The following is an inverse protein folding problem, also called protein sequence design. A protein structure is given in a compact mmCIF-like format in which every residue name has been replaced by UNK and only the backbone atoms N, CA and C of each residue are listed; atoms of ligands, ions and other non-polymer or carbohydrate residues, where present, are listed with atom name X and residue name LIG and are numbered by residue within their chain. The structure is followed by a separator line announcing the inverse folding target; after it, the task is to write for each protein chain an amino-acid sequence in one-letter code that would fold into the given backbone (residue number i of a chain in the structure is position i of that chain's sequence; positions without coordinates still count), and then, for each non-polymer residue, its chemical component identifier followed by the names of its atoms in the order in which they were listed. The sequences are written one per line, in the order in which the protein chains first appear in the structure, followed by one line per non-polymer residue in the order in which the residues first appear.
data_IF_563467806965
#
_entry.id   IF_563467806965
#
_cell.length_a   1.000
_cell.length_b   1.000
_cell.length_c   1.000
_cell.angle_alpha   90.00
_cell.angle_beta   90.00
_cell.angle_gamma   90.00
#
_symmetry.space_group_name_H-M   'P 1'
#
loop_
_entity.id
_entity.type
_entity.pdbx_description
1 polymer ?
#
# COMPACT_ATOMS: atom_id res chain seq x y z
N UNK A 1 -22.96 16.71 4.85
CA UNK A 1 -21.75 16.49 4.62
C UNK A 1 -21.57 16.14 3.08
N UNK A 2 -21.32 16.64 2.14
CA UNK A 2 -21.28 16.72 0.46
C UNK A 2 -20.16 15.55 0.15
N UNK A 3 -20.69 13.85 -0.37
CA UNK A 3 -20.03 13.17 -0.54
C UNK A 3 -19.25 13.00 -1.27
N UNK A 4 -17.77 13.87 -1.90
CA UNK A 4 -16.51 14.02 -2.25
C UNK A 4 -15.88 12.83 -3.57
N UNK A 5 -16.39 11.79 -3.10
CA UNK A 5 -15.71 10.79 -3.62
C UNK A 5 -16.35 10.44 -4.79
N UNK A 6 -16.81 11.50 -5.82
CA UNK A 6 -17.17 11.31 -6.66
C UNK A 6 -16.98 11.95 -7.97
N UNK A 7 -15.80 13.42 -7.33
CA UNK A 7 -15.12 14.48 -7.86
C UNK A 7 -14.09 14.12 -8.56
N UNK A 8 -13.02 13.14 -8.06
CA UNK A 8 -11.72 12.89 -8.72
C UNK A 8 -12.18 12.29 -10.38
N UNK A 9 -12.18 13.44 -11.29
CA UNK A 9 -12.01 12.65 -12.35
C UNK A 9 -10.78 12.16 -12.82
N UNK A 10 -10.44 10.82 -12.89
CA UNK A 10 -9.46 10.22 -12.79
C UNK A 10 -8.59 9.99 -14.13
N UNK A 11 -7.76 10.72 -14.19
CA UNK A 11 -7.18 11.45 -15.37
C UNK A 11 -5.96 11.10 -15.86
N UNK A 12 -5.36 10.80 -17.10
CA UNK A 12 -3.73 10.04 -17.59
C UNK A 12 -2.43 10.71 -16.38
N UNK A 13 -2.77 12.13 -16.14
CA UNK A 13 -2.01 12.43 -15.28
C UNK A 13 -2.09 12.40 -13.95
N UNK A 14 -3.26 12.45 -13.10
CA UNK A 14 -3.44 11.51 -12.31
C UNK A 14 -3.06 9.86 -11.85
N UNK A 15 -3.39 9.17 -12.92
CA UNK A 15 -2.76 8.15 -12.88
C UNK A 15 -1.34 7.97 -13.09
N UNK A 16 -0.07 8.62 -13.77
CA UNK A 16 0.82 8.81 -14.59
C UNK A 16 1.51 9.37 -12.54
N UNK A 17 0.79 9.84 -12.36
CA UNK A 17 1.35 10.82 -10.83
C UNK A 17 1.51 9.62 -9.81
N UNK A 18 0.12 8.68 -9.79
CA UNK A 18 0.03 7.41 -8.74
C UNK A 18 0.74 6.59 -8.92
N UNK A 19 1.39 6.10 -10.07
CA UNK A 19 2.10 5.05 -11.04
C UNK A 19 3.52 5.78 -10.48
N UNK A 20 4.06 6.87 -10.55
CA UNK A 20 5.56 7.40 -10.08
C UNK A 20 5.76 7.72 -8.49
N UNK A 21 4.71 7.08 -7.82
CA UNK A 21 4.70 7.13 -6.37
C UNK A 21 4.95 5.84 -5.84
N UNK A 22 5.37 4.85 -6.41
CA UNK A 22 4.90 3.71 -6.85
C UNK A 22 3.51 2.64 -6.02
N UNK A 23 2.77 3.64 -6.51
CA UNK A 23 1.44 3.19 -6.60
C UNK A 23 1.05 2.18 -7.77
N UNK A 24 0.58 1.15 -7.53
CA UNK A 24 -0.18 0.30 -8.50
C UNK A 24 -1.63 0.44 -8.91
N UNK A 25 -1.87 0.95 -10.03
CA UNK A 25 -3.29 1.71 -10.13
C UNK A 25 -4.53 0.38 -10.66
N UNK A 26 -5.54 0.16 -10.54
CA UNK A 26 -6.36 -0.52 -10.97
C UNK A 26 -6.55 -0.36 -12.09
N UNK A 27 -7.35 -1.62 -12.71
CA UNK A 27 -7.84 -1.95 -13.77
C UNK A 27 -9.02 -0.57 -14.46
N UNK A 28 -9.89 -0.28 -13.55
CA UNK A 28 -11.01 0.57 -13.22
C UNK A 28 -10.29 1.82 -13.65
N UNK A 29 -9.28 2.08 -12.64
CA UNK A 29 -8.32 3.83 -13.18
C UNK A 29 -8.28 3.68 -14.25
N UNK A 30 -7.37 3.04 -14.55
CA UNK A 30 -6.71 2.94 -15.98
C UNK A 30 -7.73 2.99 -17.21
N UNK A 31 -8.61 2.33 -16.62
CA UNK A 31 -9.77 2.42 -17.84
C UNK A 31 -10.29 3.84 -17.70
N UNK A 32 -10.61 4.11 -16.70
CA UNK A 32 -11.36 5.60 -16.85
C UNK A 32 -10.44 6.58 -17.45
N UNK A 33 -8.93 6.43 -17.01
CA UNK A 33 -7.91 7.54 -17.56
C UNK A 33 -7.48 7.14 -18.77
N UNK A 34 -8.15 5.51 -19.51
CA UNK A 34 -8.03 5.65 -21.13
C UNK A 34 -8.72 6.19 -22.23
N UNK A 35 -10.15 5.79 -21.12
CA UNK A 35 -11.72 6.39 -22.21
C UNK A 35 -11.40 8.11 -22.10
N UNK A 36 -10.89 9.08 -21.42
CA UNK A 36 -10.62 10.32 -21.22
C UNK A 36 -9.86 10.97 -22.35
N UNK A 37 -9.39 10.05 -23.29
CA UNK A 37 -8.10 10.56 -24.10
C UNK A 37 -9.23 10.61 -25.33
N UNK A 38 -9.09 11.80 -25.84
CA UNK A 38 -9.67 12.39 -27.26
C UNK A 38 -9.15 12.64 -27.82
N UNK A 39 -8.61 13.24 -29.25
CA UNK A 39 -8.80 11.45 -30.23
C UNK A 39 -7.97 10.23 -29.42
N UNK A 40 -8.78 9.00 -29.41
CA UNK A 40 -7.81 7.79 -28.88
C UNK A 40 -6.70 8.18 -29.91
N UNK A 41 -5.34 7.30 -29.37
CA UNK A 41 -4.59 7.00 -29.81
C UNK A 41 -4.10 5.80 -30.94
N UNK A 42 -4.96 4.99 -30.37
CA UNK A 42 -5.33 3.45 -31.09
C UNK A 42 -6.27 3.68 -31.94
N UNK A 43 -5.83 2.43 -32.61
CA UNK A 43 -7.30 2.13 -33.82
C UNK A 43 -8.12 0.97 -32.89
N UNK A 44 -9.11 1.33 -33.82
CA UNK A 44 -10.99 0.75 -32.49
C UNK A 44 -10.80 -0.45 -32.80
N UNK A 45 -9.85 -1.40 -32.99
CA UNK A 45 -9.39 -2.93 -32.99
C UNK A 45 -8.40 -2.55 -31.34
N UNK A 46 -7.51 -2.26 -31.22
CA UNK A 46 -6.79 -1.93 -30.32
C UNK A 46 -7.98 -1.10 -28.65
N UNK A 47 -8.54 -0.22 -29.39
CA UNK A 47 -8.68 0.31 -28.24
C UNK A 47 -9.72 -0.94 -27.42
N UNK A 48 -10.72 -1.13 -28.16
CA UNK A 48 -11.55 -1.97 -27.69
C UNK A 48 -10.97 -3.52 -27.04
N UNK A 49 -9.49 -3.97 -27.63
CA UNK A 49 -8.70 -4.57 -27.15
C UNK A 49 -7.88 -4.46 -25.69
N UNK A 50 -7.80 -3.21 -25.24
CA UNK A 50 -7.76 -2.64 -24.63
C UNK A 50 -8.73 -2.56 -23.50
N UNK A 51 -9.61 -2.62 -23.49
CA UNK A 51 -10.77 -2.13 -22.58
C UNK A 51 -11.30 -3.40 -22.08
N UNK A 52 -11.16 -4.62 -22.83
CA UNK A 52 -11.47 -5.94 -22.58
C UNK A 52 -10.29 -6.43 -21.75
N UNK A 53 -8.84 -6.41 -21.96
CA UNK A 53 -8.20 -6.64 -20.58
C UNK A 53 -8.64 -5.92 -19.43
N UNK A 54 -8.62 -4.93 -19.53
CA UNK A 54 -9.13 -4.34 -18.04
C UNK A 54 -10.55 -4.15 -17.69
N UNK A 55 -11.28 -4.75 -18.34
CA UNK A 55 -12.97 -5.07 -17.57
C UNK A 55 -12.83 -6.34 -17.62
N UNK A 56 -11.68 -7.22 -17.75
CA UNK A 56 -12.01 -8.88 -17.55
C UNK A 56 -13.45 -9.09 -17.73
N UNK A 57 -14.12 -8.56 -19.12
CA UNK A 57 -14.92 -9.48 -19.44
C UNK A 57 -14.82 -10.95 -20.38
N UNK A 58 -15.61 -11.91 -19.71
CA UNK A 58 -15.92 -13.10 -19.92
C UNK A 58 -16.38 -13.57 -21.52
N UNK A 59 -16.12 -14.29 -22.34
CA UNK A 59 -16.22 -14.47 -23.47
C UNK A 59 -15.34 -14.80 -24.55
N UNK A 60 -15.75 -15.47 -25.93
CA UNK A 60 -14.84 -15.67 -26.43
C UNK A 60 -14.94 -14.16 -27.54
N UNK A 61 -13.77 -13.47 -27.62
CA UNK A 61 -13.52 -12.12 -28.47
C UNK A 61 -14.36 -12.27 -30.05
N UNK A 62 -15.29 -11.58 -30.24
CA UNK A 62 -15.50 -10.90 -31.51
C UNK A 62 -15.01 -10.96 -32.48
N UNK A 63 -14.20 -11.71 -33.28
CA UNK A 63 -12.68 -11.95 -33.87
C UNK A 63 -11.38 -11.48 -33.57
N UNK A 64 -10.68 -11.58 -34.24
CA UNK A 64 -9.29 -11.57 -34.00
C UNK A 64 -8.62 -10.93 -33.36
N UNK A 65 -7.96 -10.40 -32.17
CA UNK A 65 -8.21 -9.23 -31.69
C UNK A 65 -6.06 -9.23 -31.66
N UNK A 66 -5.71 -8.08 -31.49
CA UNK A 66 -4.08 -8.24 -31.20
C UNK A 66 -3.48 -9.07 -29.72
N UNK A 67 -2.86 -9.61 -30.20
CA UNK A 67 -2.16 -10.17 -28.77
C UNK A 67 -1.61 -8.91 -27.91
N UNK A 68 -1.47 -9.49 -26.32
CA UNK A 68 -1.06 -8.91 -25.21
C UNK A 68 0.25 -7.96 -25.47
N UNK A 69 1.42 -8.85 -26.23
CA UNK A 69 2.27 -8.24 -26.79
C UNK A 69 2.31 -7.26 -27.76
N UNK A 70 1.48 -7.72 -28.61
CA UNK A 70 1.29 -6.62 -29.73
C UNK A 70 0.59 -4.76 -29.20
N UNK A 71 -0.23 -5.29 -28.26
CA UNK A 71 -1.48 -4.12 -27.33
C UNK A 71 -0.22 -3.22 -26.83
N UNK A 72 0.82 -4.01 -25.72
CA UNK A 72 2.10 -3.63 -24.48
C UNK A 72 2.83 -2.50 -25.76
N UNK A 73 3.40 -3.27 -27.31
CA UNK A 73 4.33 -2.61 -28.13
C UNK A 73 3.73 -1.08 -28.05
N UNK A 74 2.28 -1.29 -28.79
CA UNK A 74 1.15 -0.12 -29.30
C UNK A 74 1.33 0.79 -28.58
N UNK A 75 1.16 0.54 -27.71
CA UNK A 75 0.70 1.50 -26.39
C UNK A 75 2.00 2.39 -26.11
N UNK A 76 2.89 1.60 -26.15
CA UNK A 76 5.08 2.07 -25.75
C UNK A 76 4.92 3.22 -26.63
N UNK A 77 4.07 2.64 -28.20
CA UNK A 77 5.20 4.09 -29.08
C UNK A 77 3.67 4.75 -29.16
N UNK A 78 3.20 5.34 -28.70
CA UNK A 78 2.73 6.37 -27.97
C UNK A 78 2.95 7.53 -28.25
N UNK A 79 3.25 8.46 -29.24
CA UNK A 79 3.48 9.58 -28.61
C UNK A 79 2.92 10.81 -29.08
N UNK A 80 1.87 10.59 -28.47
CA UNK A 80 0.89 11.75 -28.54
C UNK A 80 0.80 13.24 -27.50
N UNK A 81 0.87 14.14 -28.04
CA UNK A 81 1.16 15.46 -27.04
C UNK A 81 0.02 15.55 -26.12
N UNK A 82 0.06 15.59 -25.15
CA UNK A 82 -0.55 16.03 -23.65
C UNK A 82 -0.85 14.42 -22.72
N UNK A 83 -0.41 13.22 -23.23
CA UNK A 83 -0.61 11.85 -22.55
C UNK A 83 0.36 11.69 -21.88
N UNK A 84 0.68 11.86 -20.61
CA UNK A 84 1.69 11.20 -19.83
C UNK A 84 2.75 9.95 -20.27
N UNK A 85 3.74 9.97 -20.48
CA UNK A 85 4.77 8.77 -20.65
C UNK A 85 4.73 7.32 -19.22
N UNK A 86 4.39 8.37 -18.17
CA UNK A 86 4.47 7.21 -16.66
C UNK A 86 2.74 6.42 -16.93
N UNK A 87 1.98 7.15 -17.36
CA UNK A 87 0.55 6.48 -17.62
C UNK A 87 0.74 5.56 -18.85
N UNK A 88 1.27 5.67 -19.51
CA UNK A 88 1.42 4.76 -21.03
C UNK A 88 2.46 3.49 -20.44
N UNK A 89 3.39 3.43 -19.34
CA UNK A 89 4.48 2.39 -19.03
C UNK A 89 3.35 1.88 -18.67
N UNK A 90 2.42 2.65 -17.04
CA UNK A 90 1.52 1.54 -16.41
C UNK A 90 0.64 0.70 -16.99
N UNK A 91 -0.24 1.14 -17.93
CA UNK A 91 -1.08 0.87 -19.15
C UNK A 91 -0.55 -0.16 -19.56
N UNK A 92 0.76 0.04 -20.16
CA UNK A 92 1.99 -1.24 -21.02
C UNK A 92 2.21 -1.99 -20.14
N UNK A 93 2.35 -1.67 -18.85
CA UNK A 93 2.98 -3.05 -17.69
C UNK A 93 1.51 -3.73 -17.43
N UNK A 94 0.26 -3.09 -17.38
CA UNK A 94 -0.62 -3.42 -16.99
C UNK A 94 -1.34 -4.54 -17.97
N UNK A 95 -0.86 -4.29 -19.21
CA UNK A 95 -1.28 -5.09 -20.30
C UNK A 95 -0.51 -6.34 -20.73
N UNK A 96 0.83 -6.07 -20.39
CA UNK A 96 1.37 -7.57 -20.09
C UNK A 96 1.55 -8.49 -18.89
N UNK A 97 0.97 -8.40 -17.91
CA UNK A 97 0.49 -8.72 -16.77
C UNK A 97 -0.80 -10.06 -16.72
N UNK A 98 -0.67 -10.88 -16.99
CA UNK A 98 -1.80 -11.85 -16.47
C UNK A 98 -2.75 -11.55 -14.99
N UNK A 99 -2.53 -11.26 -14.50
CA UNK A 99 -3.21 -10.80 -13.31
C UNK A 99 -3.94 -9.22 -13.45
N UNK A 100 -5.09 -9.28 -13.60
CA UNK A 100 -5.44 -7.75 -13.25
C UNK A 100 -5.34 -7.35 -11.47
N UNK A 101 -5.79 -6.33 -11.43
CA UNK A 101 -6.57 -5.68 -10.18
C UNK A 101 -7.20 -5.08 -10.13
N UNK A 102 -8.49 -5.21 -9.62
CA UNK A 102 -9.74 -4.16 -9.07
C UNK A 102 -9.72 -3.18 -8.08
N UNK A 103 -10.43 -2.17 -8.26
CA UNK A 103 -10.42 -1.03 -7.63
C UNK A 103 -10.34 -1.76 -5.88
N UNK A 104 -11.61 -2.70 -5.56
CA UNK A 104 -11.30 -3.02 -4.17
C UNK A 104 -10.41 -4.18 -4.09
N UNK A 105 -9.84 -4.58 -5.02
CA UNK A 105 -8.38 -5.36 -4.42
C UNK A 105 -7.70 -4.34 -3.62
N UNK A 106 -7.31 -2.83 -4.47
CA UNK A 106 -6.44 -2.05 -4.15
C UNK A 106 -6.96 -1.48 -2.93
N UNK A 107 -8.06 -1.63 -2.93
CA UNK A 107 -8.57 -0.56 -1.72
C UNK A 107 -8.44 -1.37 -0.60
N UNK A 108 -8.50 -2.63 -0.27
CA UNK A 108 -7.96 -3.79 0.45
C UNK A 108 -6.99 -3.65 0.54
N UNK A 109 -5.66 -3.74 -0.47
CA UNK A 109 -4.70 -3.40 -0.24
C UNK A 109 -4.44 -2.15 0.59
N UNK A 110 -4.37 -1.38 0.40
CA UNK A 110 -4.68 0.19 0.97
C UNK A 110 -5.07 0.30 2.32
N UNK A 111 -6.13 -0.16 2.71
CA UNK A 111 -6.44 -0.66 4.02
C UNK A 111 -5.57 -1.32 4.96
N UNK A 112 -5.23 -2.33 4.43
CA UNK A 112 -4.34 -3.55 5.47
C UNK A 112 -3.13 -2.65 5.21
N UNK A 113 -2.62 -1.69 4.31
CA UNK A 113 -1.29 -1.31 4.90
C UNK A 113 -1.51 0.01 5.91
N UNK A 114 -2.53 0.65 5.95
CA UNK A 114 -2.64 1.81 6.57
C UNK A 114 -3.15 1.21 8.21
N UNK A 115 -3.50 0.21 8.39
CA UNK A 115 -3.48 -0.97 9.71
C UNK A 115 -2.78 -1.13 10.45
N UNK A 116 -1.90 -1.73 9.02
CA UNK A 116 -0.24 -2.71 9.65
C UNK A 116 0.26 -1.08 10.16
N UNK A 117 0.45 0.04 9.70
CA UNK A 117 1.17 1.15 9.91
C UNK A 117 0.49 1.81 11.43
N UNK A 118 -0.39 1.61 11.40
CA UNK A 118 -1.14 2.41 12.53
C UNK A 118 -0.51 0.95 14.04
N UNK A 119 -0.53 0.01 13.75
CA UNK A 119 -0.43 -1.15 14.57
C UNK A 119 1.60 -1.20 14.76
N UNK A 120 2.03 -0.93 13.98
CA UNK A 120 3.42 -0.96 13.83
C UNK A 120 3.95 0.21 14.55
N UNK A 121 3.14 1.73 14.67
CA UNK A 121 2.91 3.01 15.27
C UNK A 121 2.42 2.30 16.82
N UNK A 122 1.96 1.81 16.63
CA UNK A 122 1.63 1.30 18.36
C UNK A 122 2.63 0.79 18.96
N UNK A 123 2.79 -0.42 18.33
CA UNK A 123 4.07 -0.97 19.21
C UNK A 123 5.23 -0.53 19.21
N UNK A 124 5.43 0.84 18.33
CA UNK A 124 6.78 1.55 18.57
C UNK A 124 6.85 2.06 19.93
N UNK A 125 5.81 3.00 19.96
CA UNK A 125 5.23 3.94 21.33
C UNK A 125 5.43 3.40 22.51
N UNK A 126 4.12 2.10 22.80
CA UNK A 126 4.16 1.14 23.91
C UNK A 126 5.26 0.77 24.37
N UNK A 127 6.57 0.14 22.92
CA UNK A 127 7.33 -0.08 23.69
C UNK A 127 8.65 0.38 24.11
N UNK A 128 8.34 1.65 23.69
CA UNK A 128 9.03 3.20 24.00
C UNK A 128 8.50 3.58 25.90
N UNK A 129 7.50 3.88 25.91
CA UNK A 129 7.55 3.76 27.12
C UNK A 129 7.50 2.89 28.15
N UNK A 130 6.81 1.15 27.71
CA UNK A 130 7.52 0.73 28.80
C UNK A 130 8.79 0.17 29.06
N UNK A 131 9.75 0.47 27.64
CA UNK A 131 11.05 0.26 28.36
C UNK A 131 11.67 1.60 28.65
N UNK A 132 11.00 2.71 28.78
CA UNK A 132 11.48 3.38 29.53
C UNK A 132 10.93 3.96 31.16
N UNK A 133 9.67 2.94 31.27
CA UNK A 133 9.23 2.85 32.73
C UNK A 133 9.66 1.59 33.86
N UNK A 134 10.44 0.67 33.15
CA UNK A 134 11.22 -0.36 33.43
C UNK A 134 12.24 -0.18 33.97
N UNK A 135 12.40 0.17 35.70
CA UNK A 135 13.08 0.84 36.96
C UNK A 135 13.53 -0.70 37.86
N UNK A 136 13.60 -1.65 37.39
CA UNK A 136 13.58 -2.81 37.62
C UNK A 136 12.92 -3.12 38.99
N UNK A 137 11.48 -2.87 39.26
CA UNK A 137 10.12 -3.02 39.69
C UNK A 137 9.32 -4.98 39.30
N UNK A 138 8.66 -4.68 39.79
CA UNK A 138 8.19 -6.29 39.30
C UNK A 138 6.39 -5.80 38.47
N UNK A 139 6.21 -4.58 38.99
CA UNK A 139 5.25 -3.82 38.23
C UNK A 139 5.04 -2.11 37.83
N UNK A 140 5.07 -1.63 37.34
CA UNK A 140 5.16 -0.24 36.47
C UNK A 140 3.86 0.04 36.14
N UNK A 141 3.53 1.50 36.85
CA UNK A 141 2.34 2.27 36.50
C UNK A 141 2.06 3.36 35.54
N UNK A 142 1.47 2.93 34.70
CA UNK A 142 1.29 3.78 33.52
C UNK A 142 0.23 4.69 33.76
N UNK A 143 0.40 6.15 33.43
CA UNK A 143 -0.51 7.44 33.43
C UNK A 143 -1.98 7.31 32.73
N UNK A 144 -1.83 6.37 31.88
CA UNK A 144 -3.35 6.35 31.53
C UNK A 144 -3.45 4.47 31.29
N UNK A 145 -2.65 3.87 31.20
CA UNK A 145 -2.64 1.94 31.48
C UNK A 145 -3.27 1.53 32.80
N UNK A 146 -2.44 2.17 33.59
CA UNK A 146 -2.98 2.44 35.36
C UNK A 146 -1.71 1.17 35.73
N UNK A 147 -1.71 0.24 36.50
CA UNK A 147 -0.66 -0.45 36.67
C UNK A 147 -0.56 -2.05 35.95
N UNK A 148 1.19 -2.17 35.58
CA UNK A 148 1.32 -3.11 34.63
C UNK A 148 2.12 -4.03 35.17
N UNK A 149 1.92 -5.32 34.86
CA UNK A 149 3.18 -6.29 35.67
C UNK A 149 4.34 -6.64 34.58
N UNK A 150 5.24 -6.68 35.34
CA UNK A 150 6.93 -6.59 34.58
C UNK A 150 6.85 -8.22 34.49
N UNK A 151 6.82 -9.34 33.27
CA UNK A 151 6.99 -10.36 32.88
C UNK A 151 8.77 -10.54 33.78
N UNK A 152 8.55 -11.34 34.72
CA UNK A 152 9.77 -12.43 35.22
C UNK A 152 10.16 -13.36 34.64
N UNK A 153 11.21 -12.58 33.49
CA UNK A 153 12.11 -13.44 32.30
C UNK A 153 12.76 -13.29 32.76
N UNK A 154 14.21 -13.97 32.36
CA UNK A 154 15.30 -13.55 32.40
C UNK A 154 16.52 -13.13 31.23
N UNK A 155 15.45 -12.47 30.42
CA UNK A 155 16.13 -11.42 29.40
C UNK A 155 15.87 -10.41 29.70
N UNK A 156 16.58 -9.63 28.47
CA UNK A 156 16.82 -7.92 29.19
C UNK A 156 15.78 -7.13 28.69
N UNK A 157 15.81 -6.12 29.48
CA UNK A 157 15.32 -5.08 29.24
C UNK A 157 14.14 -4.46 28.07
N UNK A 158 14.75 -4.90 27.09
CA UNK A 158 14.36 -4.65 25.75
C UNK A 158 13.22 -6.07 25.49
N UNK A 159 13.28 -7.09 26.27
CA UNK A 159 12.26 -8.48 25.26
C UNK A 159 11.04 -8.52 26.58
N UNK A 160 11.49 -8.13 27.75
CA UNK A 160 10.43 -7.76 28.43
C UNK A 160 9.43 -6.69 28.23
N UNK A 161 9.99 -5.26 27.58
CA UNK A 161 9.24 -4.74 27.12
C UNK A 161 8.46 -4.92 25.78
N UNK A 162 8.96 -5.31 25.27
CA UNK A 162 7.77 -6.53 23.59
C UNK A 162 7.11 -7.51 24.34
N UNK A 163 7.58 -8.09 25.62
CA UNK A 163 6.71 -9.13 25.81
C UNK A 163 4.85 -7.68 26.69
N UNK A 164 5.56 -7.15 27.17
CA UNK A 164 4.20 -6.30 27.92
C UNK A 164 3.53 -5.39 27.03
N UNK A 165 4.38 -5.11 25.53
CA UNK A 165 3.76 -4.73 24.47
C UNK A 165 2.19 -4.98 23.91
N UNK A 166 3.17 -7.05 23.77
CA UNK A 166 2.30 -8.10 22.86
C UNK A 166 1.22 -8.08 24.11
N UNK A 167 1.23 -7.97 25.39
CA UNK A 167 0.57 -8.72 26.19
C UNK A 167 -0.96 -7.51 26.53
N UNK A 168 -1.04 -6.41 26.63
CA UNK A 168 -1.26 -5.29 26.34
C UNK A 168 -2.21 -5.14 25.13
N UNK A 169 -1.30 -5.42 23.94
CA UNK A 169 -1.93 -5.41 23.01
C UNK A 169 -3.57 -6.41 22.63
N UNK A 170 -3.07 -7.78 23.51
CA UNK A 170 -3.85 -8.77 23.84
C UNK A 170 -5.06 -8.23 24.31
N UNK A 171 -4.97 -7.80 25.65
CA UNK A 171 -6.03 -7.32 26.50
C UNK A 171 -6.99 -5.96 25.62
N UNK A 172 -6.23 -5.94 24.99
CA UNK A 172 -7.00 -4.80 23.75
C UNK A 172 -7.52 -5.12 22.20
N UNK A 173 -8.07 -6.61 22.68
CA UNK A 173 -8.08 -7.25 21.57
C UNK A 173 -7.85 -7.24 19.97
N UNK A 174 -6.39 -6.80 20.29
CA UNK A 174 -5.33 -6.85 19.06
C UNK A 174 -4.97 -7.97 18.34
N UNK A 175 -4.55 -8.05 17.80
CA UNK A 175 -3.83 -9.37 16.91
C UNK A 175 -1.90 -9.07 17.12
N UNK A 176 -1.47 -9.20 18.05
CA UNK A 176 0.09 -8.90 18.16
C UNK A 176 0.93 -9.78 17.09
N UNK A 177 1.85 -9.08 16.34
CA UNK A 177 2.29 -9.99 15.53
C UNK A 177 3.40 -10.64 16.46
N UNK A 178 4.17 -11.71 15.68
CA UNK A 178 5.19 -12.12 17.00
C UNK A 178 6.53 -11.30 17.77
N UNK A 179 6.94 -11.76 18.85
CA UNK A 179 8.04 -10.47 19.62
C UNK A 179 8.85 -10.80 18.69
N UNK A 180 9.55 -11.72 17.64
CA UNK A 180 10.65 -11.45 16.74
C UNK A 180 10.27 -10.40 15.74
N UNK A 181 8.66 -10.10 15.09
CA UNK A 181 8.25 -9.35 14.64
C UNK A 181 8.32 -8.00 14.97
N UNK A 182 7.90 -8.03 16.06
CA UNK A 182 7.92 -6.74 16.81
C UNK A 182 9.10 -6.17 17.03
N UNK A 183 10.11 -7.05 17.33
CA UNK A 183 11.68 -6.84 17.20
C UNK A 183 12.08 -6.31 15.90
N UNK A 184 11.96 -6.59 15.30
CA UNK A 184 12.03 -6.04 13.71
C UNK A 184 11.63 -4.61 13.58
N UNK A 185 10.40 -4.85 13.61
CA UNK A 185 9.05 -3.03 14.02
C UNK A 185 10.30 -2.06 14.93
N UNK A 186 10.30 -2.42 15.76
CA UNK A 186 11.17 -1.52 16.95
C UNK A 186 12.51 -1.35 16.07
N UNK A 187 13.38 -1.99 15.97
CA UNK A 187 14.47 -2.07 15.69
C UNK A 187 14.56 -1.13 13.98
N UNK A 188 13.60 -1.75 12.94
CA UNK A 188 14.02 -0.44 11.77
C UNK A 188 13.53 0.94 11.91
N UNK A 189 12.48 1.44 12.91
CA UNK A 189 12.78 3.02 13.16
C UNK A 189 13.53 3.12 14.26
N UNK A 190 14.54 2.97 14.37
CA UNK A 190 15.82 3.28 15.41
C UNK A 190 16.38 3.50 14.02
N UNK A 191 17.18 2.87 13.35
CA UNK A 191 17.80 2.83 12.18
C UNK A 191 16.96 4.41 11.27
N UNK A 192 15.81 4.07 10.88
CA UNK A 192 14.80 5.26 10.23
C UNK A 192 14.93 6.58 10.71
N UNK A 193 15.40 6.70 12.10
CA UNK A 193 15.54 8.02 12.85
C UNK A 193 17.23 8.65 13.09
N UNK A 194 17.82 7.30 13.41
CA UNK A 194 19.85 7.93 13.01
C UNK A 194 20.04 8.14 12.02
N UNK A 195 19.37 7.75 10.69
CA UNK A 195 19.94 8.03 9.48
C UNK A 195 19.40 9.65 8.93
N UNK A 196 18.50 10.07 9.87
CA UNK A 196 18.03 11.50 9.88
C UNK A 196 18.36 12.79 10.55
N UNK A 197 19.52 12.42 11.31
CA UNK A 197 20.68 13.38 11.88
C UNK A 197 21.25 14.29 11.08
N UNK A 198 20.74 15.66 11.06
CA UNK A 198 21.85 16.32 10.18
C UNK A 198 23.31 16.03 11.26
N UNK A 199 24.46 16.20 9.87
CA UNK A 199 25.36 16.23 10.51
C UNK A 199 26.04 17.38 11.13
N UNK A 200 26.89 17.22 12.06
CA UNK A 200 27.21 18.30 12.99
C UNK A 200 27.75 20.03 12.16
#
# INVERSE_FOLDING_TARGET
MADFAHYSVTSPAIVARFAARRGRPSDEMLLKAFDQICPSPLSQIETEAVRRVLVRKRGRPPGKLPSRTQLTRAVLQINQPGIPRGFLEALAHRLGSIEGRSEFEAQIGMHNTIMRQHRDNLIVGLHRELYALQDGNRSVTHPVIGQIEVPQMEQGRSRRALKMTSDLLTKWEFDPPSLGQMRNIVSRRRKLNQGRRPAP
#
